data_IF_485641712500
#
_entry.id   IF_485641712500
#
_cell.length_a   1.000
_cell.length_b   1.000
_cell.length_c   1.000
_cell.angle_alpha   90.00
_cell.angle_beta   90.00
_cell.angle_gamma   90.00
#
_symmetry.space_group_name_H-M   'P 1'
#
loop_
_entity.id
_entity.type
_entity.pdbx_description
1 polymer ?
#
# COMPACT_ATOMS: atom_id res chain seq x y z
N UNK A 1 20.69 0.85 1.15
CA UNK A 1 20.86 1.55 2.33
C UNK A 1 22.58 2.41 2.22
N UNK A 2 22.89 2.47 1.74
CA UNK A 2 24.21 3.56 1.34
C UNK A 2 23.83 4.32 0.45
N UNK A 3 22.57 4.32 -0.07
CA UNK A 3 22.11 6.02 -0.73
C UNK A 3 21.36 6.71 0.22
N UNK A 4 20.92 6.03 1.58
CA UNK A 4 20.30 7.41 2.34
C UNK A 4 20.92 7.36 3.98
N UNK A 5 22.34 6.57 3.78
CA UNK A 5 23.57 6.68 5.08
C UNK A 5 24.81 6.25 4.50
N UNK A 6 25.25 6.90 3.18
CA UNK A 6 26.58 6.54 2.98
C UNK A 6 27.73 6.54 3.87
N UNK A 7 28.50 5.83 4.19
CA UNK A 7 29.51 4.92 4.54
C UNK A 7 29.13 4.86 5.89
N UNK A 8 28.01 5.14 6.60
CA UNK A 8 27.63 4.72 8.03
C UNK A 8 27.70 3.08 8.26
N UNK A 9 27.73 2.08 7.39
CA UNK A 9 27.55 0.83 7.94
C UNK A 9 26.32 0.54 8.09
N UNK A 10 25.08 1.22 8.02
CA UNK A 10 23.83 0.82 8.58
C UNK A 10 23.62 -1.21 7.95
N UNK A 11 23.51 -2.18 8.91
CA UNK A 11 23.36 -3.40 8.88
C UNK A 11 21.84 -3.53 8.11
N UNK A 12 21.64 -4.51 7.07
CA UNK A 12 20.41 -5.25 6.52
C UNK A 12 20.63 -6.61 6.56
N UNK A 13 18.96 -6.29 7.50
CA UNK A 13 18.66 -7.83 7.35
C UNK A 13 18.10 -8.42 6.33
N UNK A 14 17.96 -9.17 5.70
CA UNK A 14 17.20 -10.21 5.04
C UNK A 14 17.21 -11.49 5.86
N UNK A 15 16.14 -12.36 4.99
CA UNK A 15 16.37 -13.97 5.14
C UNK A 15 17.23 -14.19 4.26
N UNK A 16 17.79 -15.49 4.77
CA UNK A 16 18.68 -15.90 3.44
C UNK A 16 17.77 -17.25 2.80
N UNK A 17 16.66 -17.61 2.97
CA UNK A 17 16.07 -18.38 2.43
C UNK A 17 15.51 -17.96 1.32
N UNK A 18 14.44 -18.58 0.85
CA UNK A 18 14.20 -18.70 -0.80
C UNK A 18 12.51 -17.57 -1.00
N UNK A 19 12.53 -17.43 0.88
CA UNK A 19 10.82 -16.48 0.97
C UNK A 19 10.89 -15.55 2.13
N UNK A 20 10.83 -14.69 2.59
CA UNK A 20 10.04 -13.67 3.31
C UNK A 20 8.85 -13.51 3.86
N UNK A 21 9.23 -14.31 5.64
CA UNK A 21 7.62 -14.86 5.83
C UNK A 21 7.20 -13.70 6.16
N UNK A 22 7.74 -12.25 6.19
CA UNK A 22 6.94 -10.66 6.46
C UNK A 22 6.48 -10.35 5.33
N UNK A 23 6.81 -10.21 3.75
CA UNK A 23 6.50 -9.91 2.58
C UNK A 23 6.26 -10.63 1.58
N UNK A 24 6.50 -11.79 1.60
CA UNK A 24 6.15 -13.13 1.01
C UNK A 24 5.38 -13.91 1.22
N UNK A 25 4.14 -13.80 2.07
CA UNK A 25 3.25 -14.23 2.70
C UNK A 25 2.50 -15.28 2.01
N UNK A 26 2.38 -14.99 0.69
CA UNK A 26 2.21 -16.32 -0.11
C UNK A 26 2.72 -17.36 -0.61
N UNK A 27 4.34 -17.30 -0.24
CA UNK A 27 4.93 -18.73 -0.15
C UNK A 27 4.23 -19.46 0.98
N UNK A 28 3.73 -19.43 2.42
CA UNK A 28 3.89 -20.03 3.39
C UNK A 28 2.13 -20.19 3.86
N UNK A 29 2.12 -22.01 4.11
CA UNK A 29 0.89 -22.51 3.99
C UNK A 29 -0.07 -21.60 5.05
N UNK A 30 0.98 -21.49 6.17
CA UNK A 30 -0.02 -20.92 7.05
C UNK A 30 -1.14 -19.60 6.81
N UNK A 31 -0.17 -19.18 6.04
CA UNK A 31 -1.03 -17.80 5.52
C UNK A 31 -1.75 -17.70 4.33
N UNK A 32 -1.75 -18.65 3.90
CA UNK A 32 -2.40 -18.89 2.43
C UNK A 32 -4.11 -19.09 3.28
N UNK A 33 -4.92 -18.12 1.87
CA UNK A 33 -6.64 -18.18 2.35
C UNK A 33 -6.88 -19.62 2.01
N UNK A 34 -8.13 -19.86 2.78
CA UNK A 34 -8.81 -21.24 1.87
C UNK A 34 -9.49 -20.20 0.47
N UNK A 35 -9.18 -21.00 -0.22
CA UNK A 35 -9.69 -20.64 -1.73
C UNK A 35 -11.53 -20.69 -1.85
N UNK A 36 -11.99 -21.24 -1.55
CA UNK A 36 -13.06 -21.28 -1.55
C UNK A 36 -13.94 -19.96 -0.86
N UNK A 37 -13.06 -20.15 0.65
CA UNK A 37 -13.81 -18.99 1.52
C UNK A 37 -13.67 -17.28 0.33
N UNK A 38 -12.18 -17.32 0.33
CA UNK A 38 -11.58 -16.28 -0.70
C UNK A 38 -12.40 -15.59 -1.70
N UNK A 39 -12.78 -16.58 -2.47
CA UNK A 39 -13.34 -16.81 -3.86
C UNK A 39 -15.46 -15.92 -3.51
N UNK A 40 -15.66 -16.97 -2.42
CA UNK A 40 -16.61 -16.15 -1.74
C UNK A 40 -16.82 -14.50 -1.26
N UNK A 41 -15.53 -14.40 -0.55
CA UNK A 41 -15.51 -12.61 -0.10
C UNK A 41 -14.81 -12.09 -1.56
N UNK A 42 -14.61 -11.92 -2.11
CA UNK A 42 -14.13 -11.37 -3.20
C UNK A 42 -15.45 -10.93 -3.94
N UNK A 43 -16.51 -12.06 -4.58
CA UNK A 43 -17.47 -12.08 -5.15
C UNK A 43 -18.22 -11.17 -4.36
N UNK A 44 -18.46 -11.50 -2.96
CA UNK A 44 -19.29 -10.80 -2.11
C UNK A 44 -18.86 -9.02 -2.22
N UNK A 45 -17.63 -8.51 -1.99
CA UNK A 45 -16.91 -7.53 -2.17
C UNK A 45 -17.30 -6.86 -3.55
N UNK A 46 -16.88 -7.96 -4.51
CA UNK A 46 -17.41 -7.03 -5.76
C UNK A 46 -18.73 -6.39 -6.73
N UNK A 47 -19.93 -7.47 -6.17
CA UNK A 47 -21.21 -7.65 -6.05
C UNK A 47 -21.37 -6.89 -7.74
N UNK A 48 -21.88 -5.88 -8.02
CA UNK A 48 -21.77 -5.88 -9.45
C UNK A 48 -20.99 -5.04 -10.37
N UNK A 49 -19.96 -5.92 -10.90
CA UNK A 49 -19.02 -5.82 -11.79
C UNK A 49 -19.50 -4.45 -13.24
N UNK A 50 -20.66 -4.75 -13.66
CA UNK A 50 -20.63 -3.81 -15.07
C UNK A 50 -20.53 -2.13 -14.27
N UNK A 51 -21.65 -2.55 -12.95
CA UNK A 51 -22.01 -1.08 -12.02
C UNK A 51 -20.45 -0.52 -12.03
N UNK A 52 -19.81 -1.24 -11.47
CA UNK A 52 -18.11 -0.91 -11.18
C UNK A 52 -16.92 -0.35 -12.19
N UNK A 53 -17.56 -1.06 -13.15
CA UNK A 53 -16.93 -1.14 -14.62
C UNK A 53 -17.65 0.41 -15.13
N UNK A 54 -18.97 0.85 -15.14
CA UNK A 54 -19.21 1.83 -15.65
C UNK A 54 -18.94 2.85 -14.67
N UNK A 55 -18.65 3.30 -13.71
CA UNK A 55 -18.24 4.21 -12.59
C UNK A 55 -16.89 4.65 -13.16
N UNK A 56 -16.22 3.51 -13.58
CA UNK A 56 -14.36 3.72 -13.74
C UNK A 56 -14.43 4.04 -15.52
N UNK A 57 -15.41 3.81 -16.89
CA UNK A 57 -15.62 4.40 -17.91
C UNK A 57 -14.36 5.52 -18.12
N UNK A 58 -14.99 6.98 -17.64
CA UNK A 58 -13.81 7.83 -17.76
C UNK A 58 -12.59 7.44 -17.62
N UNK A 59 -11.84 6.78 -16.44
CA UNK A 59 -10.30 6.29 -16.33
C UNK A 59 -10.35 5.32 -17.34
N UNK A 60 -10.94 4.41 -17.60
CA UNK A 60 -10.71 3.72 -18.91
C UNK A 60 -10.72 4.10 -20.48
N UNK A 61 -11.64 4.78 -20.47
CA UNK A 61 -11.02 5.56 -21.85
C UNK A 61 -9.89 6.46 -22.05
N UNK A 62 -9.42 6.83 -21.11
CA UNK A 62 -8.24 7.17 -21.01
C UNK A 62 -7.45 6.73 -21.38
N UNK A 63 -7.29 5.77 -20.60
CA UNK A 63 -6.32 4.67 -20.89
C UNK A 63 -6.29 3.94 -22.11
N UNK A 64 -7.67 3.77 -22.69
CA UNK A 64 -7.50 3.52 -23.71
C UNK A 64 -6.75 3.87 -24.99
N UNK A 65 -7.16 5.32 -25.18
CA UNK A 65 -6.86 5.94 -25.74
C UNK A 65 -5.25 7.03 -25.68
N UNK A 66 -4.80 6.41 -24.69
CA UNK A 66 -3.35 6.61 -24.18
C UNK A 66 -2.59 5.24 -24.74
N UNK A 67 -3.11 4.35 -24.59
CA UNK A 67 -2.47 3.22 -25.08
C UNK A 67 -2.84 2.17 -26.11
N UNK A 68 -3.65 2.39 -26.93
CA UNK A 68 -4.63 1.78 -28.02
C UNK A 68 -4.44 2.92 -29.72
N UNK A 69 -3.28 1.91 -30.17
CA UNK A 69 -3.24 2.65 -31.86
C UNK A 69 -4.88 3.03 -32.49
N UNK A 70 -4.89 3.97 -32.95
CA UNK A 70 -6.25 4.74 -33.93
C UNK A 70 -6.45 3.49 -34.60
N UNK A 71 -7.83 2.93 -34.90
CA UNK A 71 -8.71 2.28 -35.77
C UNK A 71 -7.87 0.81 -35.75
N UNK A 72 -7.25 0.95 -35.36
CA UNK A 72 -6.96 -1.04 -34.69
C UNK A 72 -7.78 -1.61 -33.16
N UNK A 73 -7.48 -2.79 -33.39
CA UNK A 73 -8.37 -3.31 -32.51
C UNK A 73 -7.58 -3.40 -31.06
N UNK A 74 -8.51 -3.34 -29.88
CA UNK A 74 -7.79 -2.78 -28.47
C UNK A 74 -8.31 -3.84 -27.80
N UNK A 75 -8.43 -5.09 -28.24
CA UNK A 75 -9.68 -5.90 -27.48
C UNK A 75 -9.74 -6.36 -26.04
N UNK A 76 -8.32 -5.96 -24.94
CA UNK A 76 -8.05 -5.83 -23.77
C UNK A 76 -9.01 -4.97 -23.10
N UNK A 77 -9.85 -4.01 -23.77
CA UNK A 77 -10.38 -2.75 -23.12
C UNK A 77 -11.97 -3.48 -23.14
N UNK A 78 -12.77 -4.79 -24.10
CA UNK A 78 -13.32 -5.12 -24.59
C UNK A 78 -14.26 -6.33 -23.61
N UNK A 79 -12.92 -7.04 -23.02
CA UNK A 79 -13.32 -8.21 -21.81
C UNK A 79 -13.93 -7.74 -20.66
N UNK A 80 -14.91 -9.09 -20.29
CA UNK A 80 -15.57 -8.22 -19.45
C UNK A 80 -14.96 -8.90 -18.02
N UNK A 81 -15.54 -7.87 -16.73
CA UNK A 81 -14.87 -7.80 -15.91
C UNK A 81 -15.73 -9.05 -14.69
N UNK A 82 -15.14 -10.16 -14.65
CA UNK A 82 -15.39 -10.61 -14.08
C UNK A 82 -14.42 -11.42 -12.59
N UNK A 83 -15.09 -12.44 -11.92
CA UNK A 83 -14.25 -12.73 -10.43
C UNK A 83 -13.53 -14.01 -11.15
N UNK A 84 -12.45 -14.02 -11.16
CA UNK A 84 -11.39 -15.07 -11.62
C UNK A 84 -10.50 -15.92 -10.23
N UNK A 85 -10.27 -17.18 -10.23
CA UNK A 85 -9.48 -17.80 -9.51
C UNK A 85 -8.26 -18.64 -10.30
N UNK A 86 -7.25 -18.05 -9.91
CA UNK A 86 -6.55 -19.14 -10.50
C UNK A 86 -5.91 -20.80 -9.89
N UNK A 87 -5.27 -21.67 -10.53
CA UNK A 87 -5.63 -23.20 -9.98
C UNK A 87 -4.80 -23.13 -7.98
N UNK A 88 -3.94 -21.88 -8.47
CA UNK A 88 -2.92 -21.53 -6.75
C UNK A 88 -4.13 -20.78 -6.03
N UNK A 89 -5.35 -20.48 -6.01
CA UNK A 89 -6.56 -20.00 -4.94
C UNK A 89 -6.24 -18.87 -5.21
N UNK A 90 -5.00 -17.89 -6.10
CA UNK A 90 -5.25 -16.35 -5.86
C UNK A 90 -6.60 -15.71 -7.14
N UNK A 91 -6.71 -14.90 -6.76
CA UNK A 91 -8.24 -14.27 -7.51
C UNK A 91 -7.82 -13.02 -7.66
N UNK A 92 -8.48 -12.99 -9.14
CA UNK A 92 -7.96 -11.30 -9.37
C UNK A 92 -9.59 -10.85 -10.88
N UNK A 93 -9.85 -9.48 -10.75
CA UNK A 93 -11.12 -9.85 -11.91
C UNK A 93 -10.27 -9.18 -13.39
N UNK A 94 -10.80 -10.26 -14.23
CA UNK A 94 -10.51 -10.08 -15.54
C UNK A 94 -10.57 -8.60 -16.25
N UNK A 95 -9.52 -8.48 -17.28
CA UNK A 95 -9.91 -6.96 -17.73
C UNK A 95 -9.55 -6.10 -16.65
N UNK A 96 -10.18 -5.70 -15.47
CA UNK A 96 -9.67 -4.78 -14.38
C UNK A 96 -8.12 -4.85 -14.28
N UNK A 97 -7.25 -6.10 -13.76
CA UNK A 97 -6.20 -6.68 -13.52
C UNK A 97 -5.11 -5.82 -14.43
N UNK A 98 -5.47 -6.53 -16.29
CA UNK A 98 -4.92 -5.96 -17.08
C UNK A 98 -4.60 -4.37 -17.00
N UNK A 99 -5.52 -3.59 -17.22
CA UNK A 99 -6.02 -2.21 -17.01
C UNK A 99 -4.96 -1.53 -15.68
N UNK A 100 -5.20 -2.13 -14.51
CA UNK A 100 -4.57 -1.94 -13.55
C UNK A 100 -3.14 -2.04 -13.63
N UNK A 101 -2.58 -3.14 -14.09
CA UNK A 101 -1.02 -3.18 -14.68
C UNK A 101 -0.59 -1.95 -15.43
N UNK A 102 -1.28 -1.79 -16.34
CA UNK A 102 -0.81 -0.46 -17.96
C UNK A 102 -1.13 0.90 -16.88
N UNK A 103 -1.95 1.38 -16.13
CA UNK A 103 -1.27 2.44 -15.09
C UNK A 103 -0.68 1.96 -14.04
N UNK A 104 -0.05 0.80 -13.34
CA UNK A 104 1.17 1.15 -12.78
C UNK A 104 2.38 1.34 -13.38
N UNK A 105 2.74 0.47 -15.00
CA UNK A 105 3.61 0.89 -15.84
C UNK A 105 3.73 2.53 -15.97
N UNK A 106 2.43 3.07 -16.57
CA UNK A 106 2.64 4.81 -16.58
C UNK A 106 3.11 4.97 -15.05
N UNK A 107 2.30 5.07 -14.09
CA UNK A 107 2.84 5.86 -13.21
C UNK A 107 4.17 5.38 -12.92
N UNK A 108 4.87 4.57 -12.84
CA UNK A 108 6.50 3.95 -13.07
C UNK A 108 7.13 4.56 -13.62
N UNK A 109 6.53 4.54 -15.10
CA UNK A 109 7.13 5.73 -15.78
C UNK A 109 7.46 6.83 -15.58
N UNK A 110 6.18 7.56 -15.00
CA UNK A 110 5.94 8.85 -14.89
C UNK A 110 7.34 9.21 -14.03
N UNK A 111 6.89 8.30 -12.48
CA UNK A 111 8.22 8.38 -11.37
C UNK A 111 9.98 8.79 -11.81
N UNK A 112 9.89 7.75 -12.68
CA UNK A 112 11.03 7.62 -13.28
C UNK A 112 11.74 8.35 -14.04
N UNK A 113 10.57 9.54 -14.56
CA UNK A 113 11.04 10.74 -15.07
C UNK A 113 11.64 10.34 -16.51
N UNK A 114 10.91 8.58 -16.97
CA UNK A 114 11.11 8.38 -18.48
C UNK A 114 10.29 10.28 -19.50
N UNK A 115 11.21 9.96 -20.87
CA UNK A 115 10.62 11.19 -22.36
C UNK A 115 9.16 10.59 -22.14
N UNK A 116 8.71 11.82 -22.66
CA UNK A 116 7.18 12.01 -22.27
C UNK A 116 6.97 10.83 -23.64
N UNK A 117 8.04 10.77 -25.16
CA UNK A 117 7.58 9.75 -26.49
C UNK A 117 8.17 8.38 -25.54
N UNK A 118 7.93 8.01 -24.81
CA UNK A 118 8.72 6.66 -23.55
C UNK A 118 6.97 6.53 -22.56
N UNK A 119 6.54 7.41 -22.54
CA UNK A 119 5.40 7.48 -21.62
C UNK A 119 3.89 7.44 -22.44
N UNK A 120 3.90 6.49 -23.14
CA UNK A 120 2.13 6.24 -23.79
C UNK A 120 2.47 7.05 -25.17
N UNK A 121 3.85 6.78 -25.54
CA UNK A 121 3.60 8.17 -26.79
C UNK A 121 3.13 9.38 -27.02
N UNK A 122 4.03 9.96 -25.99
CA UNK A 122 3.26 11.49 -25.69
C UNK A 122 1.53 11.91 -25.38
N UNK A 123 1.40 10.93 -25.43
CA UNK A 123 -0.26 10.97 -24.72
C UNK A 123 -0.62 11.14 -23.27
N UNK A 124 0.08 10.76 -22.83
CA UNK A 124 0.47 11.15 -21.15
C UNK A 124 1.73 12.16 -21.07
N UNK A 125 1.28 13.28 -20.25
CA UNK A 125 2.20 14.34 -20.38
C UNK A 125 1.81 15.31 -19.33
N UNK A 126 0.86 15.29 -18.57
CA UNK A 126 0.54 15.96 -17.04
C UNK A 126 0.31 14.37 -16.18
N UNK A 127 0.84 15.03 -14.64
CA UNK A 127 0.15 14.05 -13.52
C UNK A 127 -1.10 14.29 -12.91
N UNK A 128 -2.08 15.01 -13.75
CA UNK A 128 -3.57 15.20 -13.62
C UNK A 128 -4.26 14.03 -14.50
N UNK A 129 -3.50 13.52 -15.32
CA UNK A 129 -3.87 12.24 -16.40
C UNK A 129 -3.29 11.45 -15.66
N UNK A 130 -2.16 11.14 -15.24
CA UNK A 130 -1.83 9.78 -13.95
C UNK A 130 -2.90 9.83 -12.90
N UNK A 131 -3.03 10.88 -12.12
CA UNK A 131 -3.81 11.05 -11.09
C UNK A 131 -5.46 10.32 -11.78
N UNK A 132 -6.10 10.60 -12.74
CA UNK A 132 -7.37 10.19 -13.41
C UNK A 132 -7.48 8.61 -13.53
N UNK A 133 -5.78 8.00 -14.17
CA UNK A 133 -6.15 6.91 -14.07
C UNK A 133 -5.95 5.82 -12.80
N UNK A 134 -5.78 6.69 -11.67
CA UNK A 134 -5.14 5.49 -10.41
C UNK A 134 -6.65 4.93 -10.10
N UNK A 135 -7.87 5.66 -10.43
CA UNK A 135 -9.40 4.47 -9.92
C UNK A 135 -9.14 3.36 -10.15
N UNK A 136 -8.45 2.99 -10.91
CA UNK A 136 -7.99 1.81 -11.56
C UNK A 136 -7.67 0.79 -10.93
N UNK A 137 -6.28 1.35 -10.41
CA UNK A 137 -5.34 0.96 -9.76
C UNK A 137 -6.00 0.69 -7.99
N UNK A 138 -6.60 1.24 -7.62
CA UNK A 138 -7.73 1.16 -6.53
C UNK A 138 -8.97 0.46 -6.34
N UNK A 139 -9.17 0.34 -7.21
CA UNK A 139 -10.32 -0.53 -7.13
C UNK A 139 -9.69 -2.04 -7.65
N UNK A 140 -8.83 -2.41 -8.36
CA UNK A 140 -8.18 -3.72 -8.35
C UNK A 140 -7.23 -3.85 -6.54
N UNK A 141 -7.17 -3.22 -5.96
CA UNK A 141 -6.47 -3.13 -4.60
C UNK A 141 -7.81 -3.73 -3.83
N UNK A 142 -9.26 -2.95 -4.20
CA UNK A 142 -9.99 -2.94 -3.02
C UNK A 142 -10.79 -4.36 -3.29
N UNK A 143 -10.64 -5.03 -4.80
CA UNK A 143 -10.90 -6.45 -4.77
C UNK A 143 -9.90 -7.34 -5.09
N UNK A 144 -9.15 -7.16 -4.30
CA UNK A 144 -7.65 -8.03 -4.51
C UNK A 144 -7.15 -8.15 -2.82
N UNK A 145 -6.48 -7.46 -2.78
CA UNK A 145 -5.22 -7.28 -1.22
C UNK A 145 -6.45 -6.72 -0.03
N UNK A 146 -7.37 -5.98 -0.26
CA UNK A 146 -8.31 -5.13 0.57
C UNK A 146 -9.28 -6.06 0.51
N UNK A 147 -9.36 -7.18 0.51
CA UNK A 147 -10.43 -8.37 1.04
C UNK A 147 -9.89 -8.10 2.44
N UNK A 148 -10.67 -7.79 3.34
CA UNK A 148 -10.46 -8.63 4.32
C UNK A 148 -10.25 -9.71 4.52
N UNK A 149 -10.65 -10.30 4.44
CA UNK A 149 -9.70 -12.11 5.09
C UNK A 149 -8.86 -12.34 3.70
N UNK A 150 -8.26 -12.06 3.06
CA UNK A 150 -7.02 -12.53 2.49
C UNK A 150 -6.11 -11.51 3.27
N UNK A 151 -6.23 -10.15 3.53
CA UNK A 151 -5.60 -9.02 4.04
C UNK A 151 -5.42 -9.76 5.91
N UNK A 152 -6.37 -10.28 6.01
CA UNK A 152 -6.08 -10.95 8.25
C UNK A 152 -5.20 -12.29 7.40
N UNK A 153 -5.55 -12.73 6.46
CA UNK A 153 -4.44 -14.32 6.26
C UNK A 153 -3.07 -13.75 5.71
N UNK A 154 -2.73 -12.73 4.88
CA UNK A 154 -1.30 -12.40 4.34
C UNK A 154 -0.86 -11.36 5.35
N UNK A 155 -1.74 -10.59 5.70
CA UNK A 155 -1.00 -9.27 6.02
C UNK A 155 -0.78 -8.87 7.90
N UNK A 156 -1.53 -10.13 8.74
CA UNK A 156 -1.27 -10.07 10.11
C UNK A 156 0.59 -10.14 10.36
N UNK A 157 1.24 -10.73 9.76
CA UNK A 157 2.46 -11.24 10.51
C UNK A 157 3.08 -9.42 10.30
N UNK A 158 2.84 -9.28 9.16
CA UNK A 158 3.96 -7.70 8.50
C UNK A 158 3.11 -7.10 9.84
N UNK A 159 1.85 -6.75 10.09
CA UNK A 159 1.42 -5.77 11.11
C UNK A 159 1.37 -5.84 12.37
N UNK A 160 2.11 -7.04 13.06
CA UNK A 160 1.86 -7.65 14.09
C UNK A 160 4.01 -7.24 14.13
N UNK A 161 4.54 -7.36 13.57
CA UNK A 161 6.06 -7.04 13.48
C UNK A 161 6.06 -5.57 13.47
N UNK A 162 4.99 -4.45 13.23
CA UNK A 162 5.52 -3.37 12.81
C UNK A 162 5.07 -3.05 14.13
N UNK A 163 3.87 -3.41 14.94
CA UNK A 163 2.99 -2.93 16.16
C UNK A 163 4.37 -3.79 17.24
N UNK A 164 5.27 -4.27 17.16
CA UNK A 164 6.09 -5.26 18.25
C UNK A 164 6.96 -4.51 18.41
N UNK A 165 7.63 -4.10 16.95
CA UNK A 165 8.91 -2.93 16.93
C UNK A 165 8.54 -1.49 17.29
N UNK A 166 6.91 -1.44 18.15
CA UNK A 166 6.88 0.15 18.46
C UNK A 166 6.85 0.31 19.63
N UNK A 167 6.84 -1.57 20.33
CA UNK A 167 6.35 -1.79 22.20
C UNK A 167 7.99 -1.34 22.53
N UNK A 168 7.74 -1.14 23.52
CA UNK A 168 9.04 -0.70 24.71
C UNK A 168 9.61 -2.07 24.96
N UNK A 169 10.91 -2.29 24.75
CA UNK A 169 11.77 -3.55 25.27
C UNK A 169 12.17 -4.37 24.20
N UNK A 170 10.92 -4.59 23.02
CA UNK A 170 11.42 -5.27 22.21
C UNK A 170 12.28 -5.08 21.29
N UNK A 171 12.74 -4.25 20.96
CA UNK A 171 14.08 -3.66 20.22
C UNK A 171 15.19 -2.71 21.10
N UNK A 172 15.68 -3.26 22.17
CA UNK A 172 15.79 -1.62 23.03
C UNK A 172 17.17 -1.44 22.52
N UNK A 173 17.92 -1.56 21.43
CA UNK A 173 18.98 -0.31 20.82
C UNK A 173 18.45 0.05 19.18
N UNK A 174 17.42 -0.64 18.99
CA UNK A 174 16.46 0.05 17.67
C UNK A 174 15.59 1.04 17.75
N UNK A 175 16.07 2.44 16.89
CA UNK A 175 15.51 3.52 17.21
C UNK A 175 14.72 4.02 16.15
N UNK A 176 15.01 3.54 15.18
CA UNK A 176 14.47 3.44 13.83
C UNK A 176 14.61 2.22 13.29
N UNK A 177 12.88 1.15 12.40
CA UNK A 177 13.04 0.12 11.79
C UNK A 177 12.13 0.12 10.81
N UNK A 178 13.11 0.50 10.10
CA UNK A 178 13.05 0.30 8.64
C UNK A 178 12.52 -0.76 7.40
N UNK A 179 11.40 -1.08 7.22
CA UNK A 179 10.77 -2.65 6.67
C UNK A 179 10.56 -1.71 5.10
N UNK A 180 11.30 -2.74 4.71
CA UNK A 180 11.15 -2.15 2.60
C UNK A 180 10.10 -3.25 2.02
N UNK A 181 9.13 -3.12 2.00
CA UNK A 181 7.75 -3.93 1.86
C UNK A 181 7.52 -3.38 0.34
N UNK A 182 6.62 -4.53 -0.12
CA UNK A 182 5.36 -3.64 -1.37
C UNK A 182 4.30 -3.23 -1.17
N UNK A 183 3.68 -2.55 -2.54
CA UNK A 183 2.30 -1.73 -2.10
C UNK A 183 1.42 -2.69 -1.41
N UNK A 184 1.51 -3.83 -2.26
CA UNK A 184 0.55 -5.07 -1.63
C UNK A 184 0.49 -5.47 0.00
N UNK A 185 2.00 -5.24 0.33
CA UNK A 185 1.77 -5.31 1.65
C UNK A 185 1.01 -4.37 2.76
N UNK A 186 1.70 -2.81 1.88
CA UNK A 186 0.98 -2.07 2.50
C UNK A 186 -0.62 -1.87 2.34
N UNK A 187 -1.13 -2.42 1.28
CA UNK A 187 -2.74 -2.53 1.45
C UNK A 187 -3.17 -3.42 2.36
N UNK A 188 -2.80 -4.53 1.99
CA UNK A 188 -3.40 -5.50 3.20
C UNK A 188 -3.26 -5.17 4.76
N UNK A 189 -2.05 -4.68 5.35
CA UNK A 189 -2.08 -4.00 6.66
C UNK A 189 -2.72 -2.65 6.62
N UNK A 190 -2.53 -1.30 5.37
CA UNK A 190 -4.25 -0.55 5.93
C UNK A 190 -5.47 -1.17 6.22
N UNK A 191 -5.80 -2.34 5.60
CA UNK A 191 -7.26 -2.99 5.90
C UNK A 191 -6.92 -3.44 6.62
N UNK A 192 -6.13 -3.84 7.81
CA UNK A 192 -6.08 -4.66 9.14
C UNK A 192 -6.27 -3.28 10.41
N UNK A 193 -5.61 -2.24 9.96
CA UNK A 193 -5.77 -1.11 10.62
C UNK A 193 -6.88 -0.27 10.48
N UNK A 194 -7.71 -0.57 9.71
CA UNK A 194 -8.96 0.35 9.29
C UNK A 194 -8.73 1.99 8.59
N UNK A 195 -7.10 1.78 8.33
CA UNK A 195 -6.76 3.00 8.06
C UNK A 195 -7.08 3.53 6.24
N UNK A 196 -7.44 3.87 6.17
CA UNK A 196 -7.66 4.84 4.84
C UNK A 196 -7.48 6.29 4.40
N UNK A 197 -6.44 6.13 3.52
CA UNK A 197 -5.92 8.21 3.29
C UNK A 197 -6.47 8.40 2.13
N UNK A 198 -6.30 9.80 1.91
CA UNK A 198 -6.47 10.89 0.62
C UNK A 198 -5.40 11.77 0.27
N UNK A 199 -4.62 11.41 -0.08
CA UNK A 199 -3.34 12.32 -0.75
C UNK A 199 -3.89 13.09 -1.54
N UNK A 200 -3.68 14.49 -1.92
CA UNK A 200 -3.93 15.20 -3.09
C UNK A 200 -2.92 14.78 -3.82
N UNK A 201 -3.74 14.95 -5.41
CA UNK A 201 -3.18 14.22 -6.61
C UNK A 201 -3.50 12.52 -6.53
N UNK A 202 -3.09 12.26 -5.46
CA UNK A 202 -4.15 10.90 -5.86
C UNK A 202 -5.24 10.27 -5.69
N UNK A 203 -5.77 9.07 -5.89
CA UNK A 203 -6.99 8.40 -5.53
C UNK A 203 -6.61 7.67 -3.86
N UNK A 204 -8.12 7.34 -3.41
CA UNK A 204 -7.93 7.10 -1.91
C UNK A 204 -7.25 5.73 -1.71
N UNK A 205 -6.55 5.42 -0.62
CA UNK A 205 -5.40 4.72 -0.80
C UNK A 205 -4.65 4.25 -1.52
N UNK A 206 -4.28 4.95 -2.52
CA UNK A 206 -3.08 4.93 -3.41
C UNK A 206 -1.32 4.78 -2.59
N UNK A 207 -0.95 4.17 -3.16
CA UNK A 207 0.42 3.51 -2.69
C UNK A 207 1.45 3.68 -3.80
N UNK A 208 1.86 5.50 -3.87
CA UNK A 208 2.79 5.16 -4.75
C UNK A 208 4.51 5.15 -4.25
N UNK A 209 5.36 5.02 -5.30
CA UNK A 209 6.86 4.43 -5.30
C UNK A 209 7.44 5.55 -3.88
N UNK A 210 8.11 5.15 -3.25
CA UNK A 210 8.95 5.73 -2.33
C UNK A 210 7.98 6.38 -1.28
N UNK A 211 6.68 5.72 -1.03
CA UNK A 211 5.48 6.22 -0.04
C UNK A 211 6.21 5.39 1.27
N UNK A 212 5.49 6.01 2.17
CA UNK A 212 5.68 4.76 3.31
C UNK A 212 4.42 5.02 4.97
N UNK A 213 4.43 4.15 5.28
CA UNK A 213 3.26 3.71 6.49
C UNK A 213 4.06 3.57 7.61
N UNK A 214 3.78 4.46 8.85
CA UNK A 214 5.14 5.50 9.73
C UNK A 214 4.15 4.99 10.93
N UNK A 215 4.53 4.79 11.98
CA UNK A 215 4.24 4.37 13.18
C UNK A 215 5.46 4.87 14.38
N UNK A 216 5.27 5.99 15.41
CA UNK A 216 6.46 6.38 15.83
C UNK A 216 5.47 6.63 17.39
N UNK A 217 6.82 6.13 18.43
CA UNK A 217 6.21 6.09 19.54
C UNK A 217 6.91 7.07 20.21
N UNK A 218 5.93 8.20 20.81
CA UNK A 218 6.06 9.61 21.58
C UNK A 218 6.51 8.97 23.57
N UNK A 219 7.11 10.27 24.06
CA UNK A 219 6.57 10.40 25.28
C UNK A 219 6.41 11.60 25.91
N UNK A 220 5.99 12.22 26.42
CA UNK A 220 5.47 13.79 26.80
C UNK A 220 6.69 13.39 28.25
N UNK A 221 7.41 14.14 27.85
CA UNK A 221 8.79 14.56 29.29
C UNK A 221 8.13 14.86 30.31
N UNK A 222 7.26 15.68 30.42
CA UNK A 222 6.49 15.99 31.89
C UNK A 222 5.66 15.16 32.35
N UNK A 223 5.02 14.39 31.84
CA UNK A 223 3.67 13.44 32.82
C UNK A 223 4.45 12.09 32.26
N UNK A 224 5.30 11.98 31.82
CA UNK A 224 5.77 10.25 31.15
C UNK A 224 4.66 9.73 30.68
N UNK A 225 3.44 10.18 29.79
CA UNK A 225 2.90 9.65 29.57
C UNK A 225 3.24 9.03 27.77
N UNK A 226 2.94 8.00 27.46
CA UNK A 226 2.86 7.31 25.94
C UNK A 226 2.07 7.53 25.32
N UNK A 227 2.20 7.94 23.45
CA UNK A 227 1.53 8.01 22.59
C UNK A 227 1.97 7.16 21.63
N UNK A 228 0.86 7.19 20.73
CA UNK A 228 1.15 6.68 19.18
C UNK A 228 0.77 7.51 18.15
N UNK A 229 1.73 8.02 17.27
CA UNK A 229 1.60 8.74 16.03
C UNK A 229 1.79 7.83 14.66
N UNK A 230 0.92 7.67 13.92
CA UNK A 230 0.60 6.63 12.72
C UNK A 230 -0.03 7.55 11.85
N UNK A 231 0.92 7.64 10.59
CA UNK A 231 0.66 8.50 9.38
C UNK A 231 0.88 7.92 7.95
N UNK A 232 0.42 7.69 6.95
CA UNK A 232 0.59 7.93 6.17
C UNK A 232 1.37 8.83 4.73
N UNK A 233 2.44 9.05 4.11
CA UNK A 233 3.36 9.70 3.52
C UNK A 233 3.62 9.02 2.52
N UNK A 234 3.44 10.40 1.49
CA UNK A 234 4.17 10.49 -0.45
C UNK A 234 4.54 11.68 -0.71
N UNK A 235 5.62 11.25 -2.06
CA UNK A 235 5.71 13.01 -2.64
C UNK A 235 4.63 12.61 -3.18
N UNK A 236 4.26 13.83 -4.07
CA UNK A 236 3.44 14.40 -4.71
C UNK A 236 3.63 13.51 -6.48
N UNK A 237 3.28 13.31 -7.54
CA UNK A 237 3.10 12.82 -8.63
C UNK A 237 4.79 13.66 -9.44
N UNK A 238 4.44 14.85 -9.12
CA UNK A 238 4.95 16.00 -9.88
C UNK A 238 7.03 16.23 -9.38
N UNK A 239 7.13 16.17 -7.82
CA UNK A 239 8.12 16.48 -7.12
C UNK A 239 8.58 14.46 -7.10
N UNK A 240 7.62 13.38 -7.66
CA UNK A 240 8.22 12.22 -7.57
C UNK A 240 9.53 12.67 -9.38
N UNK A 241 8.47 13.12 -10.56
CA UNK A 241 8.75 13.28 -11.17
C UNK A 241 10.03 13.76 -11.78
N UNK A 242 10.44 15.27 -10.99
CA UNK A 242 11.46 16.04 -10.87
C UNK A 242 12.48 15.25 -9.92
N UNK A 243 12.22 14.43 -9.28
CA UNK A 243 13.69 13.99 -8.51
C UNK A 243 13.45 14.73 -7.09
N UNK A 244 12.19 15.39 -7.06
CA UNK A 244 12.41 16.20 -5.90
C UNK A 244 12.51 15.90 -4.42
N UNK A 245 14.18 16.10 -3.87
CA UNK A 245 13.96 16.00 -2.68
C UNK A 245 13.21 16.68 -1.60
N UNK A 246 12.67 16.28 -0.59
CA UNK A 246 11.49 16.85 0.26
C UNK A 246 12.10 17.81 1.41
N UNK A 247 11.94 19.01 0.93
CA UNK A 247 12.04 20.05 1.98
C UNK A 247 10.77 20.97 2.55
N UNK A 248 10.80 22.15 3.29
CA UNK A 248 10.26 22.90 3.41
C UNK A 248 8.98 23.48 2.18
N UNK A 249 9.40 23.25 1.03
CA UNK A 249 8.60 24.09 -0.36
C UNK A 249 7.91 22.67 -0.69
N UNK A 250 8.91 21.87 -0.35
CA UNK A 250 8.48 20.44 -1.08
C UNK A 250 8.07 19.42 0.01
N UNK A 251 6.86 19.76 0.80
CA UNK A 251 7.22 18.71 1.80
C UNK A 251 6.45 17.25 1.58
N UNK A 252 6.56 16.63 2.16
CA UNK A 252 5.65 15.14 1.78
C UNK A 252 4.04 15.10 2.36
N UNK A 253 3.15 15.19 1.27
CA UNK A 253 2.24 15.11 1.63
C UNK A 253 1.96 13.62 2.91
N UNK A 254 0.87 13.98 3.17
CA UNK A 254 0.64 13.56 4.55
C UNK A 254 -0.94 13.33 5.00
N UNK A 255 -1.58 12.21 5.60
CA UNK A 255 -2.53 11.65 5.97
C UNK A 255 -2.28 10.91 7.69
N UNK A 256 -2.65 11.71 8.63
CA UNK A 256 -2.70 10.85 9.79
C UNK A 256 -3.68 10.10 10.21
N UNK A 257 -3.49 9.16 10.68
CA UNK A 257 -4.58 7.76 11.63
C UNK A 257 -5.28 8.59 12.55
N UNK A 258 -6.58 8.21 12.70
CA UNK A 258 -7.49 8.90 14.73
C UNK A 258 -8.46 7.72 14.54
N UNK A 259 -8.23 7.92 16.09
CA UNK A 259 -9.52 7.25 16.71
C UNK A 259 -10.08 8.36 17.81
N UNK A 260 -10.79 7.47 18.29
CA UNK A 260 -11.43 8.69 20.05
C UNK A 260 -10.52 8.19 20.83
N UNK A 261 -10.25 10.07 21.29
CA UNK A 261 -9.11 9.91 22.47
C UNK A 261 -7.78 10.83 21.65
N UNK A 262 -7.63 10.82 20.55
CA UNK A 262 -6.51 10.81 19.85
C UNK A 262 -6.45 12.95 19.80
N UNK A 263 -5.46 13.17 19.83
CA UNK A 263 -5.33 15.12 19.88
C UNK A 263 -4.29 15.36 18.93
N UNK A 264 -5.11 16.16 18.09
CA UNK A 264 -4.02 17.12 17.38
C UNK A 264 -2.83 18.05 17.84
N UNK A 265 -1.74 18.17 17.82
CA UNK A 265 -0.56 18.73 18.17
C UNK A 265 0.33 19.62 17.22
N UNK A 266 1.13 20.16 17.80
CA UNK A 266 1.88 20.77 16.72
C UNK A 266 3.15 19.57 15.68
N UNK A 267 3.61 18.32 16.48
CA UNK A 267 4.05 17.35 16.39
C UNK A 267 3.20 16.63 15.25
N UNK A 268 2.05 16.48 14.94
CA UNK A 268 1.17 15.59 14.78
C UNK A 268 -0.35 15.30 15.48
N UNK A 269 -0.97 14.06 15.06
CA UNK A 269 -1.81 13.39 16.12
C UNK A 269 -1.31 12.44 16.70
N UNK A 270 -1.37 12.85 18.52
CA UNK A 270 -0.99 12.12 19.14
C UNK A 270 -2.05 10.98 19.69
N UNK A 271 -1.87 9.89 19.73
CA UNK A 271 -3.16 9.06 20.32
C UNK A 271 -2.53 8.12 21.60
N UNK A 272 -3.29 7.86 22.72
CA UNK A 272 -3.16 7.10 24.16
C UNK A 272 -2.50 5.87 23.34
N UNK A 273 -1.11 5.75 23.73
CA UNK A 273 -0.50 4.30 23.19
C UNK A 273 -0.50 2.98 23.59
N UNK A 274 -1.36 2.66 24.99
CA UNK A 274 -1.98 1.47 24.51
C UNK A 274 -3.52 0.83 24.25
N UNK A 275 -4.38 2.22 23.86
CA UNK A 275 -5.59 2.07 23.04
C UNK A 275 -5.38 2.27 21.36
N UNK A 276 -4.37 2.94 21.16
CA UNK A 276 -3.65 2.81 19.81
C UNK A 276 -3.41 1.51 19.23
N UNK A 277 -2.70 1.07 20.10
CA UNK A 277 -1.72 -0.56 19.99
C UNK A 277 -3.06 -1.62 19.86
N UNK A 278 -4.22 -1.34 20.84
CA UNK A 278 -5.56 -2.31 20.80
C UNK A 278 -6.06 -2.02 19.59
N UNK A 279 -6.59 -1.13 18.96
CA UNK A 279 -7.39 -0.78 17.77
C UNK A 279 -6.59 -0.93 16.49
N UNK A 280 -5.01 -1.26 16.63
CA UNK A 280 -4.40 -1.39 15.31
C UNK A 280 -4.23 -2.78 15.11
N UNK A 281 -3.94 -3.43 16.07
CA UNK A 281 -3.89 -4.48 16.42
C UNK A 281 -5.24 -5.38 16.25
N UNK A 282 -6.70 -4.73 16.21
CA UNK A 282 -8.00 -5.69 16.57
C UNK A 282 -8.18 -6.54 15.37
N UNK A 283 -7.69 -6.72 14.37
CA UNK A 283 -7.75 -7.64 13.50
C UNK A 283 -6.74 -8.30 13.18
N UNK A 284 -5.39 -8.77 13.57
CA UNK A 284 -4.33 -9.66 13.27
C UNK A 284 -4.94 -11.13 13.28
N UNK A 285 -4.96 -11.40 12.86
CA UNK A 285 -5.07 -13.23 12.62
C UNK A 285 -3.70 -13.94 13.73
N UNK A 286 -3.88 -13.72 14.77
CA UNK A 286 -2.89 -14.71 15.93
C UNK A 286 -2.22 -16.09 15.85
N UNK A 287 -3.07 -16.95 14.93
CA UNK A 287 -2.39 -18.11 13.95
C UNK A 287 -1.91 -18.24 12.60
N UNK A 288 -2.49 -17.34 11.85
CA UNK A 288 -1.41 -16.53 10.76
C UNK A 288 -0.36 -16.03 10.96
N UNK A 289 -0.11 -15.08 12.42
CA UNK A 289 0.82 -14.75 12.41
C UNK A 289 1.90 -15.20 14.17
N UNK A 290 2.61 -15.96 13.99
CA UNK A 290 3.08 -16.86 14.69
C UNK A 290 3.92 -15.48 15.10
N UNK A 291 4.94 -15.58 16.75
CA UNK A 291 5.85 -14.55 16.82
C UNK A 291 7.04 -14.26 15.81
N UNK A 292 7.20 -13.67 15.24
CA UNK A 292 8.40 -13.62 14.36
C UNK A 292 9.97 -13.02 15.07
N UNK A 293 10.62 -14.09 15.37
CA UNK A 293 11.41 -13.52 16.28
C UNK A 293 12.49 -12.72 15.18
N UNK A 294 12.18 -11.34 15.04
CA UNK A 294 12.95 -10.65 14.22
C UNK A 294 14.08 -10.51 15.11
N UNK A 295 15.47 -11.31 14.47
CA UNK A 295 16.90 -11.32 14.75
C UNK A 295 17.36 -10.04 14.40
N UNK A 296 17.19 -9.15 15.46
CA UNK A 296 17.42 -7.77 15.58
C UNK A 296 19.15 -7.84 15.91
N UNK A 297 20.09 -7.19 15.03
CA UNK A 297 21.42 -7.35 16.02
C UNK A 297 21.72 -6.74 16.83
#
# INVERSE_FOLDING_TARGET
MDGAFPGCGVMIHHVSGDADPLFQTDKFAATQPDPARQLAEVKKKAGDLAQRRQALAPAIQLLKNAVCVPDKPCPVFDLPWQVEQSKSGKTSISGLSVMANMVETLRLGWSENLPLSQLAWDHITRASQITALLPLLTENYDLSNDVFYTAQKRGSILLNAMLEGVQEGATPNVRWLLLVAHDTNIAMVRTLMDFSWQLPGYSRGNIPPGSSLVLESWRDTHSGKRYLRVYFQAQSLDDLRRLQMPDSQHPMLRQEWRQSGCQTTDVGTLCPYQAALTALGKHIDRQSAPAVEMALP
#
